data_IF_617343684982
#
_entry.id   IF_617343684982
#
_cell.length_a   1.000
_cell.length_b   1.000
_cell.length_c   1.000
_cell.angle_alpha   90.00
_cell.angle_beta   90.00
_cell.angle_gamma   90.00
#
_symmetry.space_group_name_H-M   'P 1'
#
loop_
_entity.id
_entity.type
_entity.pdbx_description
1 polymer ?
#
# COMPACT_ATOMS: atom_id res chain seq x y z
N UNK A 1 44.05 20.33 17.27
CA UNK A 1 43.82 19.33 16.42
C UNK A 1 41.92 19.64 16.49
N UNK A 2 41.10 19.95 16.85
CA UNK A 2 39.69 19.86 17.11
C UNK A 2 39.06 19.17 15.98
N UNK A 3 38.39 17.99 15.89
CA UNK A 3 37.83 17.21 15.13
C UNK A 3 35.99 17.35 15.85
N UNK A 4 35.63 18.79 15.04
CA UNK A 4 34.15 19.11 15.06
C UNK A 4 33.79 17.74 14.65
N UNK A 5 32.88 16.99 16.00
CA UNK A 5 32.10 15.83 15.27
C UNK A 5 30.65 16.75 15.09
N UNK A 6 30.34 16.93 13.89
CA UNK A 6 29.49 17.71 13.44
C UNK A 6 27.91 16.79 13.26
N UNK A 7 27.11 17.48 14.16
CA UNK A 7 25.77 16.46 14.93
C UNK A 7 25.33 16.02 13.82
N UNK A 8 24.96 14.96 13.30
CA UNK A 8 24.21 14.86 12.75
C UNK A 8 22.90 15.44 13.19
N UNK A 9 21.99 16.42 12.65
CA UNK A 9 20.83 17.23 12.61
C UNK A 9 19.60 16.11 12.52
N UNK A 10 19.15 15.58 13.91
CA UNK A 10 17.78 14.73 13.45
C UNK A 10 17.27 15.07 12.74
N UNK A 11 16.90 14.44 11.92
CA UNK A 11 15.94 14.61 10.83
C UNK A 11 14.68 14.44 11.46
N UNK A 12 13.96 15.60 11.09
CA UNK A 12 12.38 15.88 11.93
C UNK A 12 11.35 14.67 11.51
N UNK A 13 11.02 14.46 13.53
CA UNK A 13 9.88 13.47 13.02
C UNK A 13 8.75 13.69 11.82
N UNK A 14 8.11 12.71 11.90
CA UNK A 14 6.27 13.17 11.52
C UNK A 14 5.23 14.16 11.45
N UNK A 15 5.63 14.00 13.31
CA UNK A 15 4.98 15.20 13.96
C UNK A 15 5.05 15.95 14.08
N UNK A 16 6.35 16.19 13.94
CA UNK A 16 6.91 17.60 13.72
C UNK A 16 6.74 18.16 12.43
N UNK A 17 6.64 17.27 11.33
CA UNK A 17 6.89 18.05 9.87
C UNK A 17 4.79 18.06 9.85
N UNK A 18 4.49 17.52 10.71
CA UNK A 18 2.71 18.01 10.55
C UNK A 18 2.43 18.85 11.14
N UNK A 19 3.03 19.13 12.41
CA UNK A 19 3.17 20.39 13.00
C UNK A 19 3.49 21.60 12.39
N UNK A 20 4.31 21.88 11.49
CA UNK A 20 5.06 22.31 10.85
C UNK A 20 4.11 22.78 9.66
N UNK A 21 3.55 21.86 8.71
CA UNK A 21 2.71 22.40 8.09
C UNK A 21 1.82 22.93 8.81
N UNK A 22 0.84 22.71 9.60
CA UNK A 22 -0.07 23.07 9.47
C UNK A 22 -0.21 24.64 10.67
N UNK A 23 1.36 25.15 10.57
CA UNK A 23 1.37 26.54 11.05
C UNK A 23 2.05 27.20 9.48
N UNK A 24 1.64 26.86 8.46
CA UNK A 24 2.04 27.47 6.91
C UNK A 24 3.04 27.10 6.60
N UNK A 25 4.33 26.11 6.75
CA UNK A 25 5.54 25.73 6.36
C UNK A 25 5.23 24.98 5.22
N UNK A 26 5.63 25.27 3.75
CA UNK A 26 5.39 24.06 2.66
C UNK A 26 6.34 23.59 2.47
N UNK A 27 7.39 23.69 3.14
CA UNK A 27 8.48 22.72 3.01
C UNK A 27 8.62 21.51 3.49
N UNK A 28 7.62 21.31 5.22
CA UNK A 28 7.58 20.12 5.54
C UNK A 28 6.31 19.38 4.92
N UNK A 29 5.26 19.87 4.18
CA UNK A 29 4.75 19.34 2.89
C UNK A 29 5.86 18.19 2.25
N UNK A 30 6.62 18.84 1.22
CA UNK A 30 7.26 18.16 0.47
C UNK A 30 8.47 17.31 1.42
N UNK A 31 9.05 17.34 2.79
CA UNK A 31 9.49 15.98 3.36
C UNK A 31 8.57 15.22 3.66
N UNK A 32 7.75 15.41 4.12
CA UNK A 32 6.58 14.60 4.31
C UNK A 32 6.18 13.21 2.86
N UNK A 33 5.88 14.22 1.86
CA UNK A 33 5.90 13.83 0.61
C UNK A 33 7.10 12.99 0.08
N UNK A 34 8.51 13.24 0.52
CA UNK A 34 9.87 12.69 -0.10
C UNK A 34 10.25 11.29 0.82
N UNK A 35 9.19 11.17 2.33
CA UNK A 35 9.93 10.44 2.55
C UNK A 35 8.83 9.42 2.57
N UNK A 36 7.60 9.59 2.23
CA UNK A 36 6.38 8.65 2.28
C UNK A 36 5.94 7.97 0.85
N UNK A 37 6.27 8.31 -0.36
CA UNK A 37 5.98 8.74 -1.72
C UNK A 37 6.03 6.94 -1.89
N UNK A 38 7.44 6.82 -1.82
CA UNK A 38 7.87 5.46 -2.54
C UNK A 38 7.52 4.13 -2.17
N UNK A 39 7.15 4.78 0.03
CA UNK A 39 6.67 3.31 0.05
C UNK A 39 4.87 2.92 0.17
N UNK A 40 4.44 4.28 -0.69
CA UNK A 40 2.85 4.38 -0.50
C UNK A 40 2.92 4.03 -1.81
N UNK A 41 3.60 4.00 -3.12
CA UNK A 41 4.10 3.76 -4.18
C UNK A 41 4.04 2.37 -4.27
N UNK A 42 5.35 1.55 -3.33
CA UNK A 42 4.90 0.26 -3.27
C UNK A 42 3.35 -0.61 -3.01
N UNK A 43 2.90 0.17 -1.78
CA UNK A 43 1.63 -0.06 -1.27
C UNK A 43 0.42 0.19 -2.53
N UNK A 44 0.51 0.89 -3.49
CA UNK A 44 -0.48 0.70 -4.10
C UNK A 44 -0.08 -0.01 -5.22
N UNK A 45 1.12 -0.37 -6.10
CA UNK A 45 1.13 -1.51 -6.92
C UNK A 45 0.89 -3.03 -6.86
N UNK A 46 1.19 -3.00 -5.28
CA UNK A 46 0.54 -4.44 -4.69
C UNK A 46 -1.00 -4.29 -4.58
N UNK A 47 -1.33 -3.12 -4.24
CA UNK A 47 -3.31 -3.37 -4.73
C UNK A 47 -3.71 -3.70 -5.90
N UNK A 48 -2.31 -3.97 -6.99
CA UNK A 48 -2.45 -4.17 -8.19
C UNK A 48 -2.84 -2.83 -8.56
N UNK A 49 -2.61 -2.13 -8.64
CA UNK A 49 -2.88 -0.64 -9.46
C UNK A 49 -1.61 -0.11 -10.09
N UNK A 50 -0.76 -0.72 -10.78
CA UNK A 50 0.51 -0.34 -11.42
C UNK A 50 0.11 0.95 -12.09
N UNK A 51 -0.18 0.46 -13.50
CA UNK A 51 -0.78 1.67 -14.06
C UNK A 51 -0.94 2.87 -13.74
N UNK A 52 -1.91 2.99 -12.08
CA UNK A 52 -2.56 4.26 -11.97
C UNK A 52 -1.79 4.41 -10.60
N UNK A 53 -0.61 3.87 -10.14
CA UNK A 53 0.23 3.98 -9.22
C UNK A 53 0.29 5.33 -8.90
N UNK A 54 0.84 6.56 -9.68
CA UNK A 54 0.90 7.67 -9.47
C UNK A 54 -0.08 8.87 -9.45
N UNK A 55 -0.90 8.20 -10.18
CA UNK A 55 -2.32 9.11 -9.75
C UNK A 55 -3.00 9.09 -8.45
N UNK A 56 -2.83 7.35 -7.80
CA UNK A 56 -3.15 6.63 -6.75
C UNK A 56 -2.38 7.45 -5.48
N UNK A 57 -1.17 7.85 -5.91
CA UNK A 57 -0.07 8.37 -4.69
C UNK A 57 -0.53 9.77 -4.57
N UNK A 58 -0.69 10.52 -6.11
CA UNK A 58 -1.16 12.14 -5.91
C UNK A 58 -2.32 12.47 -5.20
N UNK A 59 -3.40 11.49 -5.34
CA UNK A 59 -4.54 11.98 -5.07
C UNK A 59 -4.65 11.64 -3.36
N UNK A 60 -4.17 10.39 -2.86
CA UNK A 60 -3.63 10.41 -1.44
C UNK A 60 -3.03 11.51 -0.35
N UNK A 61 -2.05 11.65 -1.20
CA UNK A 61 -1.04 12.91 -0.53
C UNK A 61 -2.40 14.39 -0.49
N UNK A 62 -2.91 14.79 -1.82
CA UNK A 62 -4.35 15.65 -1.83
C UNK A 62 -5.04 15.40 -0.78
N UNK A 63 -5.69 14.12 -0.67
CA UNK A 63 -6.53 14.15 0.56
C UNK A 63 -6.21 13.99 1.71
N UNK A 64 -4.71 13.67 2.22
CA UNK A 64 -4.46 13.97 3.18
C UNK A 64 -3.91 14.91 3.85
N UNK A 65 -3.54 16.11 3.25
CA UNK A 65 -3.31 17.20 3.67
C UNK A 65 -4.19 18.50 3.92
N UNK A 66 -5.44 17.65 3.08
CA UNK A 66 -6.53 18.16 3.35
C UNK A 66 -6.86 17.87 4.06
N UNK A 67 -6.94 16.60 5.00
CA UNK A 67 -7.72 16.44 6.17
C UNK A 67 -6.80 16.13 6.85
N UNK A 68 -5.40 16.82 7.03
CA UNK A 68 -4.22 16.87 7.96
C UNK A 68 -4.89 16.98 9.44
N UNK A 69 -5.67 18.13 9.49
CA UNK A 69 -6.29 18.28 10.90
C UNK A 69 -7.07 17.02 11.82
N UNK A 70 -7.30 16.32 11.10
CA UNK A 70 -8.42 15.14 11.56
C UNK A 70 -6.89 13.95 11.72
N UNK A 71 -5.64 14.05 11.63
CA UNK A 71 -4.74 13.04 12.12
C UNK A 71 -4.63 13.08 13.59
N UNK A 72 -4.98 12.46 14.48
CA UNK A 72 -4.79 12.85 15.88
C UNK A 72 -3.48 11.58 16.24
N UNK A 73 -2.72 10.93 15.53
CA UNK A 73 -1.37 10.45 15.68
C UNK A 73 -1.56 9.34 16.39
N UNK A 74 -3.07 8.55 16.51
CA UNK A 74 -3.36 7.24 17.08
C UNK A 74 -2.63 6.31 16.29
N UNK A 75 -2.23 6.15 15.21
CA UNK A 75 -1.14 5.38 14.19
C UNK A 75 -0.20 6.42 13.81
N UNK A 76 0.75 5.54 13.21
CA UNK A 76 1.92 6.28 12.24
C UNK A 76 1.11 6.72 11.03
N UNK A 77 2.02 7.70 10.71
CA UNK A 77 1.28 8.78 9.51
C UNK A 77 1.14 7.75 8.33
N UNK A 78 2.09 6.78 7.91
CA UNK A 78 2.47 5.93 6.88
C UNK A 78 0.97 5.11 7.10
N UNK A 79 0.20 4.49 8.29
CA UNK A 79 -0.31 3.48 8.07
C UNK A 79 -1.76 4.44 7.90
N UNK A 80 -1.79 6.01 8.44
CA UNK A 80 -2.62 6.76 7.73
C UNK A 80 -3.10 7.02 6.44
N UNK A 81 -2.19 7.10 6.21
CA UNK A 81 -1.70 7.24 4.35
C UNK A 81 -2.34 5.98 3.13
N UNK A 82 -1.72 5.10 3.98
CA UNK A 82 -2.36 3.75 3.47
C UNK A 82 -3.61 3.65 3.57
N UNK A 83 -4.66 4.11 4.45
CA UNK A 83 -5.56 3.53 4.54
C UNK A 83 -6.82 4.71 3.86
N UNK A 84 -5.79 5.82 3.65
CA UNK A 84 -6.50 6.39 2.36
C UNK A 84 -6.49 6.20 1.24
N UNK A 85 -5.56 5.61 0.76
CA UNK A 85 -4.93 4.75 -0.84
C UNK A 85 -5.86 3.90 -1.03
N UNK A 86 -6.31 3.23 0.42
CA UNK A 86 -7.10 1.79 0.27
C UNK A 86 -8.26 2.25 0.04
N UNK A 87 -9.15 3.42 0.45
CA UNK A 87 -10.50 3.85 0.53
C UNK A 87 -10.59 4.42 -0.92
N UNK A 88 -9.35 5.06 -1.44
CA UNK A 88 -9.55 5.58 -2.71
C UNK A 88 -9.51 4.40 -4.48
N UNK A 89 -9.00 3.36 -3.44
CA UNK A 89 -8.88 2.34 -4.87
C UNK A 89 -9.59 1.32 -4.46
N UNK A 90 -10.45 0.72 -3.33
CA UNK A 90 -11.67 0.52 -3.13
C UNK A 90 -13.08 1.32 -3.90
N UNK A 91 -12.72 2.64 -3.84
CA UNK A 91 -13.85 3.25 -4.62
C UNK A 91 -14.05 3.43 -5.84
N UNK A 92 -12.45 3.27 -6.23
CA UNK A 92 -12.30 3.93 -7.93
C UNK A 92 -13.10 1.80 -8.66
N UNK A 93 -12.61 0.58 -7.78
CA UNK A 93 -12.94 -0.40 -8.11
C UNK A 93 -14.69 -0.80 -8.00
N UNK A 94 -15.19 -0.12 -6.87
CA UNK A 94 -16.07 0.61 -7.23
C UNK A 94 -17.44 0.55 -8.44
N UNK A 95 -16.62 2.02 -8.82
CA UNK A 95 -17.13 3.04 -9.97
C UNK A 95 -17.06 2.05 -10.67
N UNK A 96 -15.81 2.13 -11.45
CA UNK A 96 -15.59 0.69 -12.39
C UNK A 96 -16.14 -0.93 -12.75
N UNK A 97 -16.95 -1.23 -11.43
CA UNK A 97 -17.89 -2.25 -11.62
C UNK A 97 -19.08 -1.28 -11.92
N UNK A 98 -19.70 -0.60 -11.69
CA UNK A 98 -20.96 -0.08 -11.63
C UNK A 98 -20.63 0.35 -13.75
N UNK A 99 -19.88 1.20 -13.93
CA UNK A 99 -19.98 1.69 -15.27
C UNK A 99 -19.90 0.56 -16.27
N UNK A 100 -19.23 -0.78 -15.77
CA UNK A 100 -19.09 -1.95 -16.42
C UNK A 100 -20.90 -2.78 -16.69
N UNK A 101 -21.39 -2.62 -15.32
CA UNK A 101 -22.86 -3.43 -14.94
C UNK A 101 -23.83 -2.32 -15.63
N UNK A 102 -23.42 -1.10 -16.06
CA UNK A 102 -24.32 -0.05 -17.56
C UNK A 102 -23.80 -0.43 -18.27
N UNK A 103 -22.70 -0.48 -18.74
CA UNK A 103 -22.54 -0.88 -20.33
C UNK A 103 -23.11 -2.53 -20.49
N UNK A 104 -22.81 -3.35 -19.80
CA UNK A 104 -23.24 -4.62 -20.30
C UNK A 104 -25.09 -4.72 -19.92
N UNK A 105 -25.64 -4.05 -19.45
CA UNK A 105 -26.80 -3.84 -19.78
C UNK A 105 -27.29 -2.96 -20.57
N UNK A 106 -26.91 -2.23 -21.56
CA UNK A 106 -26.63 -2.07 -22.60
C UNK A 106 -26.17 -2.91 -24.01
N UNK A 107 -25.11 -3.78 -24.07
CA UNK A 107 -24.47 -4.65 -24.65
C UNK A 107 -24.73 -6.32 -23.90
N UNK A 108 -25.23 -6.95 -24.22
CA UNK A 108 -25.28 -8.74 -23.75
C UNK A 108 -24.63 -9.48 -24.43
N UNK A 109 -23.57 -9.00 -23.80
CA UNK A 109 -22.19 -10.47 -23.35
C UNK A 109 -21.38 -9.99 -22.32
N UNK A 110 -21.26 -11.23 -21.35
CA UNK A 110 -20.13 -11.39 -20.53
C UNK A 110 -18.72 -11.35 -21.43
N UNK A 111 -17.82 -10.06 -20.94
CA UNK A 111 -16.34 -10.48 -21.49
C UNK A 111 -15.82 -10.45 -19.85
N UNK A 112 -15.49 -11.98 -19.88
CA UNK A 112 -14.36 -12.44 -18.76
C UNK A 112 -13.03 -11.70 -19.26
N UNK A 113 -12.72 -10.70 -18.48
CA UNK A 113 -11.43 -10.21 -18.54
C UNK A 113 -10.43 -10.96 -18.28
N UNK A 114 -9.81 -11.33 -19.56
CA UNK A 114 -8.60 -12.17 -19.35
C UNK A 114 -7.37 -11.49 -19.28
N UNK A 115 -6.38 -11.46 -17.85
CA UNK A 115 -5.75 -10.16 -17.91
C UNK A 115 -4.12 -11.26 -18.69
N UNK A 116 -4.18 -11.08 -19.78
CA UNK A 116 -3.50 -11.85 -20.83
C UNK A 116 -3.02 -10.31 -21.41
N UNK A 117 -1.30 -10.02 -20.91
CA UNK A 117 -0.15 -8.93 -21.47
C UNK A 117 0.86 -8.92 -20.44
N UNK A 118 1.46 -9.61 -19.80
CA UNK A 118 2.71 -9.15 -19.62
C UNK A 118 3.80 -9.64 -20.16
N UNK A 119 4.14 -8.85 -20.81
CA UNK A 119 5.15 -9.47 -22.40
C UNK A 119 6.66 -9.58 -21.20
N UNK A 120 7.40 -10.89 -22.06
CA UNK A 120 8.36 -11.50 -21.93
C UNK A 120 9.52 -10.76 -21.47
N UNK A 121 10.17 -11.47 -20.41
CA UNK A 121 11.36 -11.71 -19.87
C UNK A 121 11.34 -11.44 -17.92
N UNK A 122 9.99 -11.72 -17.78
CA UNK A 122 10.81 -12.23 -16.22
C UNK A 122 11.74 -12.88 -15.94
N UNK A 123 12.40 -13.07 -15.01
CA UNK A 123 13.92 -14.01 -14.53
C UNK A 123 12.72 -15.12 -14.26
N UNK A 124 13.06 -16.46 -14.15
CA UNK A 124 12.56 -18.23 -13.52
C UNK A 124 12.25 -17.34 -11.74
N UNK A 125 13.02 -16.52 -11.05
CA UNK A 125 12.59 -16.64 -9.72
C UNK A 125 11.54 -15.29 -9.37
N UNK A 126 11.31 -14.17 -10.57
CA UNK A 126 9.80 -13.41 -10.29
C UNK A 126 8.51 -14.35 -10.96
N UNK A 127 8.93 -15.41 -11.83
CA UNK A 127 7.54 -16.75 -12.38
C UNK A 127 7.13 -17.09 -11.34
N UNK A 128 8.42 -17.77 -9.77
CA UNK A 128 8.11 -18.19 -8.81
C UNK A 128 7.33 -17.47 -7.98
N UNK A 129 8.01 -16.29 -7.76
CA UNK A 129 7.11 -15.23 -6.50
C UNK A 129 5.69 -15.39 -7.10
N UNK A 130 5.49 -14.87 -8.69
CA UNK A 130 4.14 -15.08 -8.61
C UNK A 130 2.93 -16.27 -8.80
N UNK A 131 3.78 -17.70 -8.85
CA UNK A 131 3.30 -18.53 -8.38
C UNK A 131 2.73 -19.15 -7.30
N UNK A 132 4.09 -18.92 -6.82
CA UNK A 132 3.56 -18.16 -5.35
C UNK A 132 2.67 -17.39 -4.67
N UNK A 133 2.39 -16.61 -5.30
CA UNK A 133 1.40 -15.03 -4.62
C UNK A 133 -0.18 -15.94 -5.49
N UNK A 134 0.20 -16.07 -6.15
CA UNK A 134 -1.06 -17.43 -7.10
C UNK A 134 -2.01 -18.24 -5.75
N UNK A 135 -0.94 -18.95 -4.99
CA UNK A 135 -1.76 -19.96 -3.75
C UNK A 135 -1.81 -19.13 -2.88
N UNK A 136 -2.02 -18.13 -2.52
CA UNK A 136 -2.21 -16.92 -1.69
C UNK A 136 -4.05 -16.97 -1.65
N UNK A 137 -5.05 -16.70 -0.65
CA UNK A 137 -6.06 -16.15 -1.06
C UNK A 137 -6.19 -14.64 -0.90
N UNK A 138 -7.01 -13.81 -1.61
CA UNK A 138 -6.52 -12.32 -1.93
C UNK A 138 -6.33 -11.47 -0.44
N UNK A 139 -6.92 -12.23 0.63
CA UNK A 139 -6.61 -12.10 2.62
C UNK A 139 -5.09 -11.86 2.88
N UNK A 140 -4.47 -13.69 2.58
CA UNK A 140 -3.81 -13.96 3.15
C UNK A 140 -2.32 -13.25 1.91
N UNK A 141 -2.37 -12.59 0.62
CA UNK A 141 -1.85 -11.63 0.25
C UNK A 141 -1.65 -10.53 0.66
N UNK A 142 -2.47 -9.61 0.43
CA UNK A 142 -2.66 -8.77 1.31
C UNK A 142 -1.88 -8.50 3.00
N UNK A 143 -2.52 -9.17 3.61
CA UNK A 143 -1.35 -8.88 5.22
C UNK A 143 -0.08 -10.16 4.83
N UNK A 144 0.11 -10.70 4.04
CA UNK A 144 1.68 -10.85 3.79
C UNK A 144 2.56 -9.53 2.84
N UNK A 145 2.02 -9.01 1.88
CA UNK A 145 2.41 -7.83 1.47
C UNK A 145 2.72 -6.92 2.38
N UNK A 146 1.65 -6.57 3.22
CA UNK A 146 1.63 -5.01 4.45
C UNK A 146 2.79 -5.49 5.46
N UNK A 147 2.80 -6.96 5.69
CA UNK A 147 4.10 -7.19 6.53
C UNK A 147 5.73 -7.23 6.32
N UNK A 148 5.66 -8.34 5.17
CA UNK A 148 6.97 -8.43 4.68
C UNK A 148 7.64 -6.68 3.94
N UNK A 149 7.01 -6.76 3.25
CA UNK A 149 7.16 -5.78 2.23
C UNK A 149 6.83 -3.95 3.28
N UNK A 150 5.82 -3.80 3.65
CA UNK A 150 5.33 -2.51 4.64
C UNK A 150 6.34 -2.67 5.79
N UNK A 151 6.52 -3.64 6.18
CA UNK A 151 7.28 -4.31 7.95
C UNK A 151 5.90 -3.62 8.60
N UNK A 152 4.47 -3.45 8.58
CA UNK A 152 3.33 -2.97 9.37
C UNK A 152 3.56 -4.24 10.58
N UNK A 153 2.93 -3.85 11.83
CA UNK A 153 2.66 -4.52 12.76
C UNK A 153 1.56 -5.06 12.73
N UNK A 154 1.40 -6.32 13.26
CA UNK A 154 -0.11 -7.12 12.88
C UNK A 154 -1.50 -5.98 13.99
N UNK A 155 -0.77 -5.12 14.58
CA UNK A 155 -1.79 -4.44 15.00
C UNK A 155 -2.51 -3.34 13.77
N UNK A 156 -1.11 -2.54 13.01
CA UNK A 156 -1.76 -1.49 11.81
C UNK A 156 -2.04 -2.23 10.64
N UNK A 157 -2.06 -3.43 10.42
CA UNK A 157 -2.31 -4.17 9.38
C UNK A 157 -4.28 -4.33 9.57
N UNK A 158 -4.23 -5.02 11.15
CA UNK A 158 -5.61 -5.05 11.59
C UNK A 158 -6.68 -3.83 11.60
N UNK A 159 -5.94 -2.52 11.74
CA UNK A 159 -6.80 -1.12 11.50
C UNK A 159 -6.62 -1.58 10.04
N UNK A 160 -5.43 -1.30 9.17
CA UNK A 160 -5.76 -0.97 8.12
C UNK A 160 -6.76 -2.20 6.59
N UNK A 161 -7.01 -3.10 6.89
CA UNK A 161 -7.69 -4.45 6.23
C UNK A 161 -8.84 -4.28 6.64
N UNK A 162 -9.29 -3.84 8.24
CA UNK A 162 -10.57 -4.14 8.76
C UNK A 162 -10.95 -5.23 9.38
N UNK A 163 -9.53 -6.08 10.25
CA UNK A 163 -9.72 -7.17 10.97
C UNK A 163 -9.24 -6.76 12.21
N UNK A 164 -8.88 -8.28 13.05
CA UNK A 164 -8.27 -8.20 13.99
C UNK A 164 -6.78 -8.78 14.26
N UNK A 165 -6.09 -8.22 15.20
CA UNK A 165 -4.37 -8.19 14.85
C UNK A 165 -4.28 -10.12 14.96
N UNK A 166 -5.36 -11.10 15.67
CA UNK A 166 -5.12 -12.36 16.08
C UNK A 166 -5.23 -12.75 14.53
N UNK A 167 -6.28 -12.59 13.83
CA UNK A 167 -6.99 -12.65 12.83
C UNK A 167 -5.68 -12.17 11.65
N UNK A 168 -5.04 -11.66 11.11
CA UNK A 168 -3.76 -11.28 10.72
C UNK A 168 -2.69 -11.75 11.18
N UNK A 169 -2.19 -11.86 11.97
CA UNK A 169 -1.75 -13.30 12.50
C UNK A 169 -1.72 -14.22 11.90
N UNK A 170 -3.05 -14.75 11.72
CA UNK A 170 -2.97 -16.50 11.01
C UNK A 170 -3.07 -15.73 9.76
N UNK A 171 -3.61 -15.03 9.25
CA UNK A 171 -3.76 -15.06 8.20
C UNK A 171 -1.49 -14.70 7.53
N UNK A 172 -0.89 -14.31 8.09
CA UNK A 172 1.03 -14.26 7.68
C UNK A 172 0.85 -15.38 7.82
N UNK A 173 0.73 -16.12 9.13
CA UNK A 173 1.94 -17.69 9.22
C UNK A 173 1.17 -18.65 8.35
N UNK A 174 -0.33 -18.69 8.12
CA UNK A 174 -0.60 -19.47 6.76
C UNK A 174 -0.23 -19.07 5.41
N UNK A 175 0.20 -17.83 4.93
CA UNK A 175 0.67 -17.50 4.27
C UNK A 175 2.26 -17.46 3.74
N UNK A 176 3.12 -17.50 5.05
CA UNK A 176 4.08 -17.84 5.03
C UNK A 176 4.71 -19.42 4.51
N UNK A 177 3.70 -20.50 5.35
CA UNK A 177 3.67 -21.60 5.43
C UNK A 177 3.27 -22.17 3.61
N UNK A 178 2.00 -21.75 2.87
CA UNK A 178 1.93 -21.92 1.63
C UNK A 178 3.15 -21.26 0.80
N UNK A 179 3.73 -20.32 0.77
CA UNK A 179 5.14 -19.94 0.22
C UNK A 179 6.13 -20.55 0.49
N UNK A 180 6.31 -21.19 1.55
CA UNK A 180 7.48 -22.30 2.32
C UNK A 180 7.17 -23.79 1.48
N UNK A 181 6.06 -23.79 1.48
CA UNK A 181 5.50 -25.10 1.02
C UNK A 181 6.03 -25.18 -0.77
N UNK A 182 5.47 -23.87 -1.44
CA UNK A 182 5.78 -24.02 -2.83
C UNK A 182 7.25 -23.66 -2.91
N UNK A 183 7.86 -23.08 -1.82
CA UNK A 183 9.69 -23.32 -1.96
C UNK A 183 10.59 -24.71 -2.14
N UNK A 184 9.99 -25.32 -0.61
CA UNK A 184 10.42 -26.28 -0.90
C UNK A 184 9.74 -27.72 -1.46
N UNK A 185 8.31 -27.81 -2.46
CA UNK A 185 8.33 -28.79 -2.88
C UNK A 185 9.31 -29.15 -4.55
N UNK A 186 10.62 -28.56 -4.41
CA UNK A 186 11.45 -28.56 -5.33
C UNK A 186 12.78 -29.56 -4.62
#
# INVERSE_FOLDING_TARGET
>A
MEVSVQAVADEPTDVELIRRWRNGDGQAATQLVARHAPSLARFVAGEGERDRTDEVVQDTFVRAFGAIDNFRGDSAFRTWLFSIARRLILDMRRSERRSRVVATVQEGDAVTTFDALDGMVADESMRRVRQADDALSPKQREVFTLRLEQGLSYKEIAELVGSTEGAARVHYHNAMRAVKEFLDDE
#
